data_IF_512203111103
#
_entry.id   IF_512203111103
#
_cell.length_a   1.000
_cell.length_b   1.000
_cell.length_c   1.000
_cell.angle_alpha   90.00
_cell.angle_beta   90.00
_cell.angle_gamma   90.00
#
_symmetry.space_group_name_H-M   'P 1'
#
loop_
_entity.id
_entity.type
_entity.pdbx_description
1 polymer ?
#
# COMPACT_ATOMS: atom_id res chain seq x y z
N UNK A 1 -17.61 19.72 -0.19
CA UNK A 1 -17.94 18.46 0.23
C UNK A 1 -16.45 17.84 -0.52
N UNK A 2 -16.33 18.21 -2.35
CA UNK A 2 -15.60 18.30 -2.87
C UNK A 2 -14.19 17.86 -2.63
N UNK A 3 -13.83 19.27 -1.70
CA UNK A 3 -12.46 19.48 -1.03
C UNK A 3 -12.43 17.94 -0.03
N UNK A 4 -13.78 17.19 0.67
CA UNK A 4 -13.40 16.36 1.43
C UNK A 4 -12.69 14.95 0.86
N UNK A 5 -13.48 14.82 -0.62
CA UNK A 5 -13.29 13.79 -1.07
C UNK A 5 -11.46 14.01 -1.27
N UNK A 6 -10.92 15.20 -1.93
CA UNK A 6 -9.59 15.17 -2.19
C UNK A 6 -8.75 14.76 -1.31
N UNK A 7 -9.05 15.76 0.03
CA UNK A 7 -8.50 15.51 1.10
C UNK A 7 -7.60 13.72 1.09
N UNK A 8 -9.18 13.30 1.39
CA UNK A 8 -9.38 11.73 1.50
C UNK A 8 -8.78 10.85 0.64
N UNK A 9 -8.26 11.28 -0.42
CA UNK A 9 -7.28 10.93 -2.22
C UNK A 9 -6.07 10.95 -1.42
N UNK A 10 -5.71 12.27 -1.45
CA UNK A 10 -4.54 12.47 -0.98
C UNK A 10 -4.03 11.72 0.29
N UNK A 11 -4.78 12.12 1.26
CA UNK A 11 -4.21 10.78 2.57
C UNK A 11 -4.35 9.38 2.08
N UNK A 12 -5.11 8.94 1.57
CA UNK A 12 -5.20 7.43 1.07
C UNK A 12 -3.59 7.26 -0.28
N UNK A 13 -3.48 8.28 -0.70
CA UNK A 13 -1.57 8.28 -1.52
C UNK A 13 -0.67 8.46 -0.82
N UNK A 14 -0.87 9.08 0.23
CA UNK A 14 0.20 8.94 1.26
C UNK A 14 0.17 7.88 2.52
N UNK A 15 -1.14 7.37 2.39
CA UNK A 15 -0.82 5.69 3.36
C UNK A 15 -0.49 4.66 2.37
N UNK A 16 -0.47 4.71 0.86
CA UNK A 16 -0.51 3.91 0.23
C UNK A 16 1.09 3.97 0.10
N UNK A 17 1.39 5.18 -0.22
CA UNK A 17 3.16 5.28 -0.36
C UNK A 17 3.68 4.94 0.86
N UNK A 18 3.52 4.88 2.32
CA UNK A 18 3.83 4.55 3.22
C UNK A 18 3.98 2.45 3.14
N UNK A 19 2.70 2.16 2.78
CA UNK A 19 2.77 0.71 2.16
C UNK A 19 3.93 0.48 0.98
N UNK A 20 4.03 1.04 0.07
CA UNK A 20 4.97 0.71 -0.55
C UNK A 20 6.77 1.42 -0.33
N UNK A 21 6.94 1.48 0.79
CA UNK A 21 7.80 1.78 1.91
C UNK A 21 8.60 0.44 2.54
N UNK A 22 7.83 -0.43 2.90
CA UNK A 22 7.86 -1.64 2.85
C UNK A 22 8.44 -2.34 2.24
N UNK A 23 8.17 -2.60 1.00
CA UNK A 23 9.44 -3.00 -0.05
C UNK A 23 10.62 -2.90 -0.40
N UNK A 24 10.34 -1.27 -0.31
CA UNK A 24 11.87 -0.16 -0.73
C UNK A 24 12.47 -0.94 0.17
N UNK A 25 12.27 -0.47 1.46
CA UNK A 25 13.54 -0.71 2.56
C UNK A 25 13.94 -2.03 3.17
N UNK A 26 12.85 -3.36 2.63
CA UNK A 26 13.62 -4.56 2.46
C UNK A 26 14.33 -4.63 1.24
N UNK A 27 13.97 -4.19 0.51
CA UNK A 27 14.95 -4.31 -0.74
C UNK A 27 16.24 -3.70 -0.44
N UNK A 28 16.48 -2.49 -0.82
CA UNK A 28 17.26 -1.64 -0.08
C UNK A 28 18.15 -2.00 1.06
N UNK A 29 17.65 -2.79 1.62
CA UNK A 29 18.14 -4.04 3.20
C UNK A 29 19.20 -4.92 2.55
N UNK A 30 18.69 -5.43 1.39
CA UNK A 30 18.99 -6.83 0.52
C UNK A 30 20.38 -6.35 0.06
N UNK A 31 20.52 -5.62 -0.87
CA UNK A 31 21.00 -5.06 -1.78
C UNK A 31 22.11 -4.18 -1.35
N UNK A 32 22.33 -3.58 -0.32
CA UNK A 32 23.18 -2.52 0.24
C UNK A 32 23.21 -2.62 1.91
N UNK A 33 22.29 -2.61 2.92
CA UNK A 33 22.64 -2.00 4.16
C UNK A 33 22.97 -3.07 4.97
N UNK A 34 22.95 -4.82 4.41
CA UNK A 34 22.95 -5.91 5.25
C UNK A 34 24.34 -6.11 4.99
N UNK A 35 25.18 -5.40 3.81
CA UNK A 35 26.71 -5.33 3.52
C UNK A 35 27.23 -4.43 4.31
N UNK A 36 27.11 -3.55 4.70
CA UNK A 36 27.62 -2.40 5.74
C UNK A 36 28.13 -2.83 6.91
N UNK A 37 29.16 -2.57 7.65
CA UNK A 37 29.28 -3.05 9.14
C UNK A 37 28.80 -2.42 9.94
N UNK A 38 28.49 -2.81 11.55
CA UNK A 38 27.70 -2.61 12.35
C UNK A 38 28.08 -0.98 12.76
N UNK A 39 28.06 -0.37 11.83
CA UNK A 39 27.63 1.05 12.41
C UNK A 39 26.60 1.60 13.09
N UNK A 40 26.14 3.23 13.05
CA UNK A 40 25.21 3.63 13.53
C UNK A 40 23.93 3.92 12.62
N UNK A 41 24.33 4.25 11.22
CA UNK A 41 23.57 4.57 10.56
C UNK A 41 22.89 3.05 10.00
N UNK A 42 23.23 1.94 9.68
CA UNK A 42 22.88 0.81 9.52
C UNK A 42 21.68 0.48 10.93
N UNK A 43 21.80 0.88 12.47
CA UNK A 43 21.01 0.61 13.52
C UNK A 43 20.29 1.50 13.12
N UNK A 44 20.22 2.93 13.04
CA UNK A 44 18.85 3.77 12.51
C UNK A 44 17.87 3.43 11.47
N UNK A 45 18.59 2.61 10.40
CA UNK A 45 18.29 1.99 8.92
C UNK A 45 17.34 1.11 9.80
N UNK A 46 17.72 -0.05 10.35
CA UNK A 46 17.20 -1.35 11.11
C UNK A 46 15.71 -0.82 11.85
N UNK A 47 15.71 0.33 12.68
CA UNK A 47 15.04 0.77 13.25
C UNK A 47 13.69 1.24 12.58
N UNK A 48 13.67 1.89 11.58
CA UNK A 48 13.10 3.01 11.33
C UNK A 48 12.47 1.68 9.73
N UNK A 49 13.17 0.81 9.54
CA UNK A 49 12.07 -0.46 8.54
C UNK A 49 11.77 -1.28 9.64
N UNK A 50 12.38 -1.84 10.62
CA UNK A 50 11.83 -2.80 11.73
C UNK A 50 10.35 -1.73 11.92
N UNK A 51 10.04 -0.48 12.06
CA UNK A 51 8.94 0.27 12.49
C UNK A 51 7.61 -0.40 11.52
N UNK A 52 8.27 0.29 10.27
CA UNK A 52 7.24 0.06 8.72
C UNK A 52 7.21 -1.18 8.80
N UNK A 53 7.98 -2.44 8.95
CA UNK A 53 7.52 -3.95 8.75
C UNK A 53 6.73 -4.37 9.84
N UNK A 54 6.83 -3.89 10.96
CA UNK A 54 6.16 -4.22 11.92
C UNK A 54 4.79 -3.79 11.81
N UNK A 55 4.13 -2.24 11.29
CA UNK A 55 3.41 -1.72 11.55
C UNK A 55 2.63 -1.96 10.44
N UNK A 56 3.13 -2.33 9.10
CA UNK A 56 2.99 -2.50 7.42
C UNK A 56 1.26 -2.86 7.75
N UNK A 57 0.73 -3.72 8.43
CA UNK A 57 -0.36 -4.28 8.55
C UNK A 57 -1.49 -3.07 8.58
N UNK A 58 -1.26 -2.53 10.26
CA UNK A 58 -1.62 -1.24 10.80
C UNK A 58 -2.07 -0.16 9.52
N UNK A 59 -1.08 0.05 9.20
CA UNK A 59 -1.17 1.28 8.26
C UNK A 59 -1.93 0.85 6.82
N UNK A 60 -2.17 -0.57 6.16
CA UNK A 60 -3.12 -0.90 5.26
C UNK A 60 -4.35 -1.31 5.79
N UNK A 61 -4.61 -1.36 6.98
CA UNK A 61 -6.32 -1.04 7.73
C UNK A 61 -6.00 0.22 7.72
N UNK A 62 -5.47 1.52 7.98
CA UNK A 62 -5.78 2.55 7.91
C UNK A 62 -6.00 3.01 7.01
N UNK A 63 -4.80 2.77 5.41
CA UNK A 63 -5.74 3.14 4.35
C UNK A 63 -6.80 2.39 3.48
N UNK A 64 -7.27 1.68 3.95
CA UNK A 64 -8.21 1.21 3.47
C UNK A 64 -9.26 1.57 4.13
N UNK A 65 -9.41 2.50 5.05
CA UNK A 65 -10.65 3.60 6.07
C UNK A 65 -10.19 4.21 5.04
N UNK A 66 -9.56 5.13 5.00
CA UNK A 66 -9.02 6.23 4.05
C UNK A 66 -9.69 6.33 2.51
N UNK A 67 -9.23 5.04 1.95
CA UNK A 67 -9.89 4.56 0.47
C UNK A 67 -11.33 4.91 0.91
N UNK A 68 -11.95 4.05 1.63
CA UNK A 68 -13.22 3.53 1.86
C UNK A 68 -13.87 4.58 2.13
N UNK A 69 -13.79 5.69 2.32
CA UNK A 69 -14.35 7.21 2.61
C UNK A 69 -14.16 7.82 1.49
N UNK A 70 -12.66 7.72 1.12
CA UNK A 70 -12.51 8.27 -0.55
C UNK A 70 -13.33 8.23 -1.50
N UNK A 71 -13.84 6.67 -1.20
CA UNK A 71 -15.06 6.11 -2.55
C UNK A 71 -16.39 6.80 -2.02
N UNK A 72 -16.68 6.83 -0.94
CA UNK A 72 -17.78 6.63 -0.18
C UNK A 72 -18.00 7.90 -0.69
N UNK A 73 -17.37 9.28 -0.50
CA UNK A 73 -17.41 10.52 -0.89
C UNK A 73 -17.46 10.97 -2.29
N UNK A 74 -16.76 10.42 -3.30
CA UNK A 74 -17.00 10.25 -3.86
C UNK A 74 -18.49 10.01 -5.12
N UNK A 75 -18.95 8.90 -4.57
CA UNK A 75 -19.82 8.14 -5.38
C UNK A 75 -21.34 8.87 -4.79
N UNK A 76 -20.89 9.37 -3.70
CA UNK A 76 -22.19 10.46 -2.87
C UNK A 76 -22.26 11.78 -3.84
N UNK A 77 -21.19 12.40 -3.98
CA UNK A 77 -21.16 13.54 -4.52
C UNK A 77 -20.65 14.51 -5.82
N UNK A 78 -19.92 13.09 -6.58
CA UNK A 78 -19.12 12.58 -7.99
C UNK A 78 -19.65 12.04 -8.71
N UNK A 79 -18.89 11.57 -9.78
CA UNK A 79 -19.02 10.44 -10.43
C UNK A 79 -17.48 10.02 -10.26
N UNK A 80 -17.71 8.19 -9.86
CA UNK A 80 -16.35 7.71 -9.97
C UNK A 80 -15.88 7.16 -11.32
N UNK A 81 -14.72 7.60 -11.53
CA UNK A 81 -14.00 7.16 -12.75
C UNK A 81 -13.47 5.60 -12.74
N UNK A 82 -13.10 5.29 -14.05
CA UNK A 82 -13.23 4.04 -14.13
C UNK A 82 -11.60 3.54 -13.65
N UNK A 83 -10.50 4.27 -14.09
CA UNK A 83 -9.72 4.33 -12.69
C UNK A 83 -9.28 4.07 -11.44
N UNK A 84 -10.07 5.21 -11.03
CA UNK A 84 -10.21 5.32 -9.72
C UNK A 84 -10.88 3.48 -9.02
N UNK A 85 -11.88 3.26 -9.41
CA UNK A 85 -12.91 2.18 -9.43
C UNK A 85 -11.36 0.84 -9.89
N UNK A 86 -10.66 0.77 -10.53
CA UNK A 86 -9.70 -0.20 -10.95
C UNK A 86 -9.11 -0.40 -9.86
N UNK A 87 -8.48 1.17 -9.47
CA UNK A 87 -7.39 0.97 -8.20
C UNK A 87 -7.79 0.71 -7.10
N UNK A 88 -9.22 1.22 -6.39
CA UNK A 88 -9.64 0.55 -5.64
C UNK A 88 -10.25 -0.75 -5.15
N UNK A 89 -10.58 -1.53 -6.36
CA UNK A 89 -10.50 -2.92 -6.55
C UNK A 89 -9.27 -3.58 -6.14
N UNK A 90 -8.41 -2.72 -7.23
CA UNK A 90 -6.82 -3.60 -6.79
C UNK A 90 -6.48 -3.43 -5.22
N UNK A 91 -6.94 -2.66 -4.66
CA UNK A 91 -6.13 -2.34 -3.66
C UNK A 91 -6.89 -2.77 -2.62
N UNK A 92 -8.80 -3.00 -2.15
CA UNK A 92 -9.16 -4.10 -1.50
C UNK A 92 -8.58 -5.23 -1.70
N UNK A 93 -8.58 -5.60 -2.89
CA UNK A 93 -8.29 -6.86 -3.48
C UNK A 93 -6.46 -7.60 -2.57
N UNK A 94 -5.66 -6.52 -3.30
CA UNK A 94 -4.48 -6.40 -2.55
C UNK A 94 -4.22 -6.95 -0.28
N UNK A 95 -4.97 -6.25 -0.11
CA UNK A 95 -5.39 -5.64 1.32
C UNK A 95 -6.05 -7.14 1.74
N UNK A 96 -7.00 -7.76 1.35
CA UNK A 96 -7.16 -8.81 1.53
C UNK A 96 -6.33 -10.08 1.57
N UNK A 97 -5.89 -9.96 -0.05
CA UNK A 97 -4.65 -11.06 0.26
C UNK A 97 -4.02 -10.68 1.29
N UNK A 98 -3.41 -9.82 1.68
CA UNK A 98 -2.69 -9.73 3.04
C UNK A 98 -3.05 -10.14 4.27
N UNK A 99 -4.55 -9.69 4.42
CA UNK A 99 -5.18 -10.62 5.60
C UNK A 99 -5.61 -12.14 5.18
N UNK A 100 -5.56 -12.86 4.17
CA UNK A 100 -5.58 -14.11 3.74
C UNK A 100 -4.13 -14.77 4.52
N UNK A 101 -3.08 -14.23 4.21
CA UNK A 101 -2.07 -14.78 4.01
C UNK A 101 -0.90 -14.47 5.61
N UNK A 102 -2.36 -13.41 6.20
CA UNK A 102 -1.26 -13.32 7.68
C UNK A 102 -2.71 -14.28 8.74
N UNK A 103 -3.76 -14.68 8.24
CA UNK A 103 -4.64 -15.70 9.02
C UNK A 103 -3.93 -17.52 9.11
N UNK A 104 -3.72 -17.10 7.93
CA UNK A 104 -4.09 -18.88 6.65
C UNK A 104 -2.53 -19.33 6.95
N UNK A 105 -1.93 -20.23 7.58
CA UNK A 105 -0.44 -20.48 7.24
C UNK A 105 -0.99 -21.85 6.29
N UNK A 106 -1.47 -21.87 5.57
CA UNK A 106 -1.83 -22.84 4.26
C UNK A 106 -0.34 -23.13 3.35
N UNK A 107 -0.46 -24.41 2.82
CA UNK A 107 0.44 -24.93 1.89
C UNK A 107 0.84 -23.93 1.04
N UNK A 108 0.33 -23.45 0.39
CA UNK A 108 0.23 -22.50 -0.77
C UNK A 108 0.63 -20.73 -0.96
N UNK A 109 1.29 -20.78 1.23
CA UNK A 109 1.93 -19.42 1.06
C UNK A 109 2.62 -18.46 0.51
N UNK A 110 3.64 -19.68 -0.36
CA UNK A 110 4.77 -18.40 -1.47
C UNK A 110 4.00 -18.36 -2.74
N UNK A 111 3.06 -18.72 -2.58
CA UNK A 111 2.22 -18.34 -3.96
C UNK A 111 1.49 -17.26 -3.67
N UNK A 112 0.67 -17.49 -2.95
CA UNK A 112 -0.41 -16.16 -1.90
C UNK A 112 0.95 -15.05 -2.29
N UNK A 113 1.91 -15.02 -1.26
CA UNK A 113 2.66 -13.83 -1.57
C UNK A 113 3.26 -13.32 -2.78
N UNK A 114 3.37 -14.65 -4.08
CA UNK A 114 3.79 -13.71 -5.06
C UNK A 114 2.18 -12.93 -5.31
N UNK A 115 1.03 -13.05 -5.68
CA UNK A 115 0.15 -12.84 -5.75
C UNK A 115 -0.02 -11.33 -5.47
N UNK A 116 0.08 -11.13 -3.86
CA UNK A 116 -0.05 -10.65 -3.18
C UNK A 116 1.06 -9.27 -3.86
N UNK A 117 2.33 -9.33 -3.95
CA UNK A 117 3.61 -8.46 -4.67
C UNK A 117 3.00 -8.16 -5.93
N UNK A 118 2.14 -9.08 -6.87
CA UNK A 118 2.10 -8.61 -8.16
C UNK A 118 1.07 -8.30 -8.97
N UNK A 119 -0.15 -7.56 -7.12
CA UNK A 119 -1.17 -6.98 -7.26
C UNK A 119 -1.37 -5.86 -6.92
N UNK A 120 0.08 -5.58 -5.92
CA UNK A 120 0.98 -3.99 -5.31
C UNK A 120 1.27 -3.62 -6.91
N UNK A 121 2.10 -4.22 -7.60
CA UNK A 121 2.81 -3.85 -8.81
C UNK A 121 1.43 -3.12 -10.10
N UNK A 122 0.61 -4.07 -9.80
CA UNK A 122 -0.66 -3.33 -10.40
C UNK A 122 -1.43 -2.31 -9.66
N UNK A 123 -1.17 -2.34 -9.03
CA UNK A 123 -1.94 -1.43 -7.96
C UNK A 123 -1.21 -0.14 -7.97
N UNK A 124 0.63 -0.02 -8.19
CA UNK A 124 1.26 1.29 -8.73
C UNK A 124 0.57 2.01 -9.80
N UNK A 125 0.80 0.95 -10.98
CA UNK A 125 0.30 0.96 -11.87
C UNK A 125 -1.16 2.21 -12.15
N UNK A 126 -2.28 1.56 -11.84
CA UNK A 126 -3.30 1.77 -11.69
C UNK A 126 -3.51 3.47 -10.85
N UNK A 127 -2.60 3.44 -9.89
CA UNK A 127 -2.88 4.65 -9.02
C UNK A 127 -2.10 5.75 -9.88
N UNK A 128 -1.13 5.74 -10.44
CA UNK A 128 -0.29 6.88 -11.15
C UNK A 128 -1.25 6.78 -12.47
N UNK A 129 -2.09 5.89 -12.86
CA UNK A 129 -2.82 6.19 -14.13
C UNK A 129 -3.82 7.11 -13.81
N UNK A 130 -4.79 6.52 -12.82
CA UNK A 130 -5.75 7.42 -12.11
C UNK A 130 -5.41 8.76 -11.83
N UNK A 131 -4.06 8.88 -11.18
CA UNK A 131 -3.73 10.24 -10.82
C UNK A 131 -2.89 11.36 -11.85
N UNK A 132 -2.97 10.46 -13.54
CA UNK A 132 -2.61 11.58 -14.20
C UNK A 132 -4.25 11.91 -14.97
N UNK A 133 -4.44 10.87 -15.03
CA UNK A 133 -6.39 10.54 -16.29
C UNK A 133 -7.54 11.56 -14.99
N UNK A 134 -7.00 12.03 -14.02
CA UNK A 134 -7.57 12.88 -13.06
C UNK A 134 -9.06 13.54 -13.94
N UNK A 135 -10.08 12.28 -14.17
CA UNK A 135 -11.46 13.35 -14.98
C UNK A 135 -12.37 13.07 -13.84
#
# INVERSE_FOLDING_TARGET
MEELGEFFGFMTGIGFSILLLNYLLKLLNRIWISKLPNNNFRKQYNLIMKFIVRNHRFFAFGTAILLGTHLYLQLTYRWLSLTGLIAAILMFANIGLGIIIFYFRKHNHKSLLLFHRFIALLLIAAVLVHLITKA
#
